data_IF_425794365218
#
_entry.id   IF_425794365218
#
_cell.length_a   1.000
_cell.length_b   1.000
_cell.length_c   1.000
_cell.angle_alpha   90.00
_cell.angle_beta   90.00
_cell.angle_gamma   90.00
#
_symmetry.space_group_name_H-M   'P 1'
#
loop_
_entity.id
_entity.type
_entity.pdbx_description
1 polymer ?
#
# COMPACT_ATOMS: atom_id res chain seq x y z
N UNK A 1 -7.48 -9.00 0.84
CA UNK A 1 -6.63 -9.10 -0.29
C UNK A 1 -7.12 -8.50 -1.39
N UNK A 2 -6.44 -8.42 -2.84
CA UNK A 2 -7.41 -7.72 -3.59
C UNK A 2 -8.78 -8.40 -4.03
N UNK A 3 -8.83 -9.93 -3.97
CA UNK A 3 -10.43 -10.61 -4.47
C UNK A 3 -11.41 -10.35 -3.35
N UNK A 4 -11.16 -9.95 -1.69
CA UNK A 4 -12.38 -9.30 -1.20
C UNK A 4 -12.75 -7.86 -1.38
N UNK A 5 -11.40 -7.13 -1.91
CA UNK A 5 -11.60 -5.55 -2.08
C UNK A 5 -12.58 -5.62 -3.34
N UNK A 6 -12.41 -6.21 -4.85
CA UNK A 6 -12.87 -6.10 -5.75
C UNK A 6 -14.51 -6.97 -5.27
N UNK A 7 -14.25 -7.57 -4.66
CA UNK A 7 -16.18 -8.19 -4.79
C UNK A 7 -16.53 -7.16 -3.81
N UNK A 8 -15.97 -6.35 -2.85
CA UNK A 8 -16.64 -5.50 -2.01
C UNK A 8 -17.48 -4.62 -2.92
N UNK A 9 -16.34 -3.86 -3.52
CA UNK A 9 -15.93 -2.94 -4.98
C UNK A 9 -17.16 -2.74 -5.39
N UNK A 10 -17.89 -3.94 -5.99
CA UNK A 10 -18.67 -4.63 -6.85
C UNK A 10 -20.03 -4.36 -6.25
N UNK A 11 -19.85 -4.88 -5.16
CA UNK A 11 -21.38 -5.14 -3.99
C UNK A 11 -21.42 -3.67 -3.57
N UNK A 12 -20.93 -3.00 -2.96
CA UNK A 12 -20.88 -1.67 -2.88
C UNK A 12 -21.92 -0.84 -4.20
N UNK A 13 -21.43 -0.81 -5.21
CA UNK A 13 -22.12 -0.23 -6.34
C UNK A 13 -23.02 -1.44 -7.20
N UNK A 14 -23.89 -1.97 -5.76
CA UNK A 14 -24.67 -3.13 -6.92
C UNK A 14 -24.69 -3.59 -7.84
N UNK A 15 -23.18 -4.03 -8.40
CA UNK A 15 -23.06 -4.48 -9.86
C UNK A 15 -22.97 -6.16 -9.59
N UNK A 16 -23.57 -6.61 -10.53
CA UNK A 16 -23.16 -8.44 -10.82
C UNK A 16 -21.76 -8.07 -11.30
N UNK A 17 -21.14 -9.67 -11.22
CA UNK A 17 -19.73 -10.13 -12.12
C UNK A 17 -20.10 -9.72 -13.74
N UNK A 18 -21.37 -10.15 -14.28
CA UNK A 18 -21.34 -9.71 -15.61
C UNK A 18 -21.65 -7.98 -15.95
N UNK A 19 -22.21 -7.18 -15.23
CA UNK A 19 -22.04 -5.87 -15.16
C UNK A 19 -20.56 -5.38 -15.15
N UNK A 20 -19.71 -5.94 -13.84
CA UNK A 20 -18.38 -5.42 -14.14
C UNK A 20 -17.74 -5.93 -15.23
N UNK A 21 -17.80 -7.11 -15.71
CA UNK A 21 -17.35 -7.71 -16.46
C UNK A 21 -17.47 -6.74 -17.98
N UNK A 22 -18.46 -6.10 -18.09
CA UNK A 22 -18.67 -5.52 -19.43
C UNK A 22 -17.94 -3.64 -19.01
N UNK A 23 -17.71 -3.39 -18.25
CA UNK A 23 -17.16 -1.93 -17.68
C UNK A 23 -16.00 -2.15 -17.74
N UNK A 24 -15.38 -3.66 -17.62
CA UNK A 24 -13.85 -3.81 -17.71
C UNK A 24 -13.22 -3.89 -19.41
N UNK A 25 -14.40 -4.85 -19.98
CA UNK A 25 -14.21 -5.32 -21.28
C UNK A 25 -13.35 -6.58 -20.81
N UNK A 26 -13.93 -7.67 -20.34
CA UNK A 26 -13.28 -8.67 -19.84
C UNK A 26 -14.79 -9.52 -20.14
N UNK A 27 -14.31 -11.32 -20.05
CA UNK A 27 -14.86 -12.41 -19.43
C UNK A 27 -15.87 -12.17 -18.16
N UNK A 28 -16.91 -12.44 -18.17
CA UNK A 28 -17.89 -12.78 -16.80
C UNK A 28 -16.74 -13.93 -15.84
N UNK A 29 -16.15 -14.89 -16.37
CA UNK A 29 -15.03 -16.14 -15.63
C UNK A 29 -13.84 -15.32 -15.11
N UNK A 30 -13.64 -13.79 -15.96
CA UNK A 30 -12.45 -13.35 -15.38
C UNK A 30 -12.55 -12.99 -13.87
N UNK A 31 -13.74 -12.03 -13.97
CA UNK A 31 -14.44 -11.37 -12.98
C UNK A 31 -14.05 -12.02 -11.79
N UNK A 32 -15.05 -13.50 -12.26
CA UNK A 32 -15.14 -14.39 -11.19
C UNK A 32 -13.89 -14.84 -10.46
N UNK A 33 -12.57 -15.38 -11.35
CA UNK A 33 -11.53 -15.75 -10.87
C UNK A 33 -10.60 -14.65 -10.26
N UNK A 34 -10.83 -13.48 -10.82
CA UNK A 34 -10.14 -12.80 -9.29
C UNK A 34 -10.59 -12.36 -7.86
N UNK A 35 -12.26 -12.56 -8.15
CA UNK A 35 -13.01 -12.35 -6.90
C UNK A 35 -12.92 -14.16 -6.11
N UNK A 36 -12.43 -14.91 -6.64
CA UNK A 36 -12.21 -16.51 -5.61
C UNK A 36 -10.95 -16.50 -5.51
N UNK A 37 -9.72 -15.44 -6.47
CA UNK A 37 -8.51 -15.50 -5.69
C UNK A 37 -7.37 -16.48 -6.74
N UNK A 38 -8.13 -17.23 -7.66
CA UNK A 38 -8.21 -18.29 -8.79
C UNK A 38 -7.26 -17.67 -10.19
N UNK A 39 -6.90 -16.46 -10.23
CA UNK A 39 -6.08 -15.25 -10.72
C UNK A 39 -6.56 -13.60 -10.56
N UNK A 40 -4.87 -13.26 -11.28
CA UNK A 40 -4.47 -11.87 -10.75
C UNK A 40 -5.14 -11.36 -11.76
N UNK A 41 -6.03 -9.64 -11.94
CA UNK A 41 -5.97 -9.00 -13.15
C UNK A 41 -4.39 -8.88 -13.11
N UNK A 42 -4.32 -8.18 -14.65
CA UNK A 42 -3.24 -7.37 -15.19
C UNK A 42 -2.75 -5.91 -14.43
N UNK A 43 -1.61 -5.27 -14.82
CA UNK A 43 -1.52 -4.12 -14.52
C UNK A 43 -2.35 -3.09 -15.15
N UNK A 44 -2.87 -3.51 -16.30
CA UNK A 44 -3.74 -2.53 -17.34
C UNK A 44 -5.17 -2.72 -16.38
N UNK A 45 -5.67 -4.10 -16.34
CA UNK A 45 -6.93 -4.49 -15.56
C UNK A 45 -6.86 -4.03 -13.81
N UNK A 46 -5.97 -3.77 -13.62
CA UNK A 46 -5.79 -2.67 -12.03
C UNK A 46 -6.07 -1.52 -12.13
N UNK A 47 -5.39 -1.03 -13.45
CA UNK A 47 -5.60 0.69 -13.66
C UNK A 47 -7.28 1.22 -13.74
N UNK A 48 -7.52 -0.29 -15.20
CA UNK A 48 -9.22 0.11 -15.46
C UNK A 48 -9.90 0.02 -13.99
N UNK A 49 -9.80 -1.33 -13.31
CA UNK A 49 -10.60 -1.08 -11.83
C UNK A 49 -10.13 0.24 -10.63
N UNK A 50 -9.45 0.49 -10.78
CA UNK A 50 -8.91 1.39 -9.60
C UNK A 50 -9.85 3.09 -10.48
N UNK A 51 -9.72 3.27 -11.79
CA UNK A 51 -10.39 4.28 -12.24
C UNK A 51 -12.02 4.07 -12.17
N UNK A 52 -12.46 2.77 -11.87
CA UNK A 52 -13.61 2.67 -12.20
C UNK A 52 -14.66 2.82 -11.31
N UNK A 53 -13.82 2.78 -9.82
CA UNK A 53 -14.11 2.53 -8.35
C UNK A 53 -13.48 3.79 -7.67
N UNK A 54 -13.29 4.78 -8.17
CA UNK A 54 -11.96 5.70 -7.53
C UNK A 54 -11.71 6.14 -6.77
N UNK A 55 -10.44 4.53 -6.67
CA UNK A 55 -9.71 4.22 -5.85
C UNK A 55 -8.11 4.24 -6.40
N UNK A 56 -7.37 3.26 -5.63
CA UNK A 56 -5.81 3.34 -5.46
C UNK A 56 -5.31 2.20 -6.40
N UNK A 57 -4.39 1.57 -6.95
CA UNK A 57 -3.83 0.15 -7.45
C UNK A 57 -2.80 -0.29 -5.69
N UNK A 58 -2.67 1.27 -5.02
CA UNK A 58 -2.17 0.49 -3.46
C UNK A 58 -3.68 0.12 -2.79
N UNK A 59 -4.52 0.84 -2.78
CA UNK A 59 -5.98 0.29 -2.14
C UNK A 59 -6.17 -1.50 -2.94
N UNK A 60 -6.07 -1.24 -3.93
CA UNK A 60 -6.79 -2.43 -4.43
C UNK A 60 -5.45 -3.82 -3.88
N UNK A 61 -4.37 -3.56 -3.64
CA UNK A 61 -3.22 -4.73 -3.68
C UNK A 61 -2.95 -4.94 -2.11
N UNK A 62 -3.74 -3.71 -1.27
CA UNK A 62 -3.35 -4.10 0.31
C UNK A 62 -2.21 -3.33 0.33
N UNK A 63 -1.03 -2.33 -0.19
CA UNK A 63 -0.52 -1.64 0.40
C UNK A 63 -0.04 -0.48 1.13
N UNK A 64 -1.11 0.16 1.01
CA UNK A 64 -1.80 0.89 2.38
C UNK A 64 -2.14 0.65 3.67
N UNK A 65 -2.25 -0.67 3.50
CA UNK A 65 -2.34 -1.44 4.70
C UNK A 65 -0.98 -2.00 5.03
N UNK A 66 -0.38 -2.08 4.94
CA UNK A 66 1.22 -2.73 4.74
C UNK A 66 1.93 -1.46 5.14
N UNK A 67 1.80 -0.24 4.61
CA UNK A 67 2.42 0.87 4.98
C UNK A 67 1.89 1.70 6.58
N UNK A 68 0.36 1.16 6.81
CA UNK A 68 -0.08 1.49 8.08
C UNK A 68 0.53 0.62 9.07
N UNK A 69 0.55 -1.01 8.72
CA UNK A 69 1.54 -1.68 9.76
C UNK A 69 2.82 -1.04 9.82
N UNK A 70 3.80 -0.92 8.98
CA UNK A 70 4.73 -0.22 9.11
C UNK A 70 4.41 1.09 9.44
N UNK A 71 3.94 0.47 10.94
CA UNK A 71 4.50 2.45 11.46
C UNK A 71 6.30 1.80 12.12
N UNK A 72 6.77 2.82 11.08
CA UNK A 72 7.92 3.11 11.28
C UNK A 72 7.90 3.92 12.39
N UNK A 73 8.95 3.24 13.32
CA UNK A 73 8.88 2.82 14.84
C UNK A 73 8.42 4.36 15.26
N UNK A 74 7.20 4.59 15.89
CA UNK A 74 6.97 5.67 16.58
C UNK A 74 7.91 6.64 17.27
N UNK A 75 8.80 6.76 17.25
CA UNK A 75 10.38 7.12 17.50
C UNK A 75 11.37 7.94 16.33
N UNK A 76 10.99 7.16 15.22
CA UNK A 76 11.29 8.04 13.56
C UNK A 76 10.48 9.33 13.53
N UNK A 77 9.14 8.71 13.84
CA UNK A 77 8.11 10.13 13.41
C UNK A 77 8.39 11.11 14.32
N UNK A 78 9.20 11.18 15.53
CA UNK A 78 9.77 12.12 16.53
C UNK A 78 10.85 12.72 15.94
N UNK A 79 11.80 11.57 15.49
CA UNK A 79 12.74 12.64 14.64
C UNK A 79 12.97 13.37 13.71
N UNK A 80 11.85 13.12 12.91
CA UNK A 80 11.58 13.73 11.37
C UNK A 80 10.96 15.30 11.75
N UNK A 81 10.01 15.53 12.90
CA UNK A 81 9.77 16.50 13.69
C UNK A 81 9.58 17.23 14.40
N UNK A 82 11.41 16.87 14.75
CA UNK A 82 12.02 17.78 15.29
C UNK A 82 13.77 18.51 14.47
N UNK A 83 14.14 17.40 13.10
CA UNK A 83 14.69 17.67 12.40
C UNK A 83 13.77 18.84 11.50
N UNK A 84 14.03 20.38 11.63
CA UNK A 84 13.94 21.68 10.85
C UNK A 84 14.19 21.57 9.38
N UNK A 85 13.58 22.11 9.04
CA UNK A 85 14.27 22.43 7.28
C UNK A 85 15.91 22.85 7.45
N UNK A 86 16.54 23.18 8.52
CA UNK A 86 17.53 23.66 8.49
C UNK A 86 19.00 23.15 9.36
N UNK A 87 18.59 21.97 9.31
CA UNK A 87 19.74 21.02 9.60
C UNK A 87 20.48 20.92 8.68
N UNK A 88 22.13 20.78 8.56
CA UNK A 88 23.06 20.84 7.70
C UNK A 88 23.31 19.31 7.52
N UNK A 89 24.00 19.16 6.65
CA UNK A 89 24.72 17.87 5.94
C UNK A 89 25.61 17.15 7.00
N UNK A 90 26.59 18.33 8.06
CA UNK A 90 27.29 18.12 8.87
C UNK A 90 26.53 17.51 10.11
N UNK A 91 25.23 18.33 10.54
CA UNK A 91 24.32 18.48 11.67
C UNK A 91 24.04 16.89 11.74
N UNK A 92 23.36 16.45 10.18
CA UNK A 92 23.05 15.04 10.04
C UNK A 92 24.07 13.99 10.26
N UNK A 93 25.30 14.33 9.59
CA UNK A 93 26.23 13.28 9.89
C UNK A 93 26.78 12.50 11.27
N UNK A 94 26.46 14.12 12.22
CA UNK A 94 26.66 13.58 13.17
C UNK A 94 25.64 12.98 14.70
N UNK A 95 24.28 12.98 14.07
CA UNK A 95 22.94 12.44 14.53
C UNK A 95 23.42 11.24 14.19
N UNK A 96 23.68 10.42 12.94
CA UNK A 96 23.81 9.26 12.36
C UNK A 96 25.24 8.93 12.77
N UNK A 97 26.32 9.06 13.33
CA UNK A 97 27.25 8.65 14.02
C UNK A 97 26.57 8.43 15.28
N UNK A 98 25.82 9.65 16.04
CA UNK A 98 25.58 9.27 17.48
C UNK A 98 24.16 7.71 17.44
N UNK A 99 23.86 7.97 16.64
CA UNK A 99 22.52 6.59 16.25
C UNK A 99 23.91 5.05 16.39
N UNK A 100 24.39 5.53 15.09
CA UNK A 100 25.69 3.93 15.12
C UNK A 100 26.92 3.84 16.62
N UNK A 101 26.82 4.62 17.13
CA UNK A 101 27.33 4.50 18.80
C UNK A 101 26.80 3.82 19.59
N UNK A 102 25.19 4.33 19.92
CA UNK A 102 24.09 3.73 21.13
C UNK A 102 24.04 2.20 20.50
N UNK A 103 23.64 1.89 19.01
CA UNK A 103 23.47 0.60 18.61
C UNK A 103 24.81 -0.22 19.21
N UNK A 104 25.75 -0.04 18.76
CA UNK A 104 27.29 -0.31 19.24
C UNK A 104 27.37 -0.92 20.86
N UNK A 105 27.10 0.75 21.35
CA UNK A 105 27.20 0.60 23.03
C UNK A 105 26.13 -0.77 23.73
N UNK A 106 24.64 -0.80 22.92
CA UNK A 106 23.78 -1.72 23.88
C UNK A 106 24.10 -3.35 22.79
N UNK A 107 25.07 -3.75 21.85
CA UNK A 107 25.45 -4.84 21.23
C UNK A 107 26.96 -5.21 22.35
N UNK A 108 27.41 -4.95 22.85
CA UNK A 108 28.31 -5.35 23.46
C UNK A 108 28.11 -5.63 25.22
N UNK A 109 27.23 -5.58 25.47
CA UNK A 109 26.54 -6.48 26.71
C UNK A 109 26.12 -8.20 26.63
#
# INVERSE_FOLDING_TARGET
>A
MLKDRLKELRASKKMTQVELAKKLNVSQQTVGSWEVGRAEPSSEALTKIATLFDTTVDYLLGIEDKKAAIKISSKVDTIAAHIDDNVTDQQMDEILNFIEFVKNRDHKK
#
